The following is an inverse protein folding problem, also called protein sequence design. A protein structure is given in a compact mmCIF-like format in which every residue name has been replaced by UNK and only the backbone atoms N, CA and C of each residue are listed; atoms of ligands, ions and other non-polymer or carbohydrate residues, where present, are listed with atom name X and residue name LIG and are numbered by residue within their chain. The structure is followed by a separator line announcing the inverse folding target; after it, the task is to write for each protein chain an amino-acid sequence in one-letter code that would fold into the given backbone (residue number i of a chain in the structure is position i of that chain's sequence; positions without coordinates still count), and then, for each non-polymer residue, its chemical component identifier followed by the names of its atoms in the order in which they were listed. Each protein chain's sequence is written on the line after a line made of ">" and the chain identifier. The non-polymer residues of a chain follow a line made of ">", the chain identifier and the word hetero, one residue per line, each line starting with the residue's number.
data_IF_429414180657
#
_entry.id   IF_429414180657
#
_cell.length_a   1.000
_cell.length_b   1.000
_cell.length_c   1.000
_cell.angle_alpha   90.00
_cell.angle_beta   90.00
_cell.angle_gamma   90.00
#
_symmetry.space_group_name_H-M   'P 1'
#
loop_
_entity.id
_entity.type
_entity.pdbx_description
1 polymer ?
#
# COMPACT_ATOMS: atom_id res chain seq x y z
N UNK A 1 16.03 -44.98 -19.48
CA UNK A 1 16.69 -43.69 -19.74
C UNK A 1 16.62 -42.80 -18.65
N UNK A 2 17.85 -42.19 -18.03
CA UNK A 2 17.30 -41.57 -16.50
C UNK A 2 17.02 -40.99 -16.05
N UNK A 3 16.51 -40.63 -14.86
CA UNK A 3 15.69 -39.65 -13.48
C UNK A 3 16.45 -38.25 -13.87
N UNK A 4 15.88 -37.32 -14.16
CA UNK A 4 16.69 -35.85 -13.98
C UNK A 4 16.82 -35.69 -12.56
N UNK A 5 17.68 -35.38 -12.23
CA UNK A 5 18.20 -34.69 -10.91
C UNK A 5 17.58 -33.47 -10.70
N UNK A 6 16.68 -33.41 -9.51
CA UNK A 6 16.33 -31.59 -9.30
C UNK A 6 17.14 -31.54 -8.82
N UNK A 7 18.18 -31.52 -8.09
CA UNK A 7 19.57 -30.64 -7.69
C UNK A 7 20.48 -30.08 -8.67
N UNK A 8 20.30 -30.46 -10.00
CA UNK A 8 21.30 -29.93 -11.05
C UNK A 8 20.66 -28.68 -11.33
N UNK A 9 21.62 -27.63 -10.65
CA UNK A 9 21.53 -26.09 -11.62
C UNK A 9 21.32 -26.18 -12.70
N UNK A 10 20.50 -26.32 -13.89
CA UNK A 10 20.48 -25.88 -15.00
C UNK A 10 21.24 -24.76 -15.28
N UNK A 11 23.01 -24.75 -16.28
CA UNK A 11 23.55 -23.52 -15.94
C UNK A 11 22.65 -22.60 -17.08
N UNK A 12 22.51 -20.90 -16.49
CA UNK A 12 21.56 -20.11 -17.20
C UNK A 12 22.44 -19.87 -18.71
N UNK A 13 21.43 -19.82 -19.88
CA UNK A 13 22.52 -20.15 -21.02
C UNK A 13 21.72 -18.70 -21.44
N UNK A 14 23.22 -17.63 -21.04
CA UNK A 14 23.27 -16.44 -21.50
C UNK A 14 23.74 -16.18 -23.22
N UNK A 15 22.75 -15.38 -23.70
CA UNK A 15 22.74 -15.30 -25.00
C UNK A 15 23.41 -14.37 -25.70
N UNK A 16 24.63 -14.20 -25.22
CA UNK A 16 25.61 -12.52 -25.46
C UNK A 16 27.07 -13.06 -24.93
N UNK A 17 27.95 -12.43 -25.94
CA UNK A 17 29.29 -12.33 -25.34
C UNK A 17 29.51 -11.59 -24.16
N UNK A 18 30.81 -11.62 -23.60
CA UNK A 18 30.24 -11.22 -22.54
C UNK A 18 29.62 -10.92 -21.31
N UNK A 19 28.32 -11.45 -21.48
CA UNK A 19 27.54 -11.43 -20.57
C UNK A 19 27.57 -11.31 -19.19
N UNK A 20 28.47 -12.16 -18.73
CA UNK A 20 29.15 -12.26 -16.91
C UNK A 20 30.02 -10.73 -16.40
N UNK A 21 30.43 -10.04 -17.94
CA UNK A 21 31.21 -8.73 -17.74
C UNK A 21 30.40 -7.54 -17.92
N UNK A 22 29.17 -7.79 -18.32
CA UNK A 22 28.45 -6.70 -18.30
C UNK A 22 28.02 -6.00 -17.00
N UNK A 23 28.39 -4.74 -17.02
CA UNK A 23 28.64 -3.48 -15.96
C UNK A 23 26.78 -3.13 -15.98
N UNK A 24 26.33 -3.33 -14.52
CA UNK A 24 25.29 -2.49 -14.59
C UNK A 24 25.13 -1.58 -14.18
N UNK A 25 24.20 -0.28 -14.97
CA UNK A 25 24.24 0.58 -14.53
C UNK A 25 23.31 1.06 -13.21
N UNK A 26 23.59 1.88 -12.94
CA UNK A 26 23.39 2.36 -11.22
C UNK A 26 21.74 2.09 -11.28
N UNK A 27 20.84 2.39 -12.02
CA UNK A 27 19.80 2.56 -12.16
C UNK A 27 18.87 0.88 -12.57
N UNK A 28 19.65 0.31 -12.53
CA UNK A 28 19.57 -1.30 -13.37
C UNK A 28 19.70 -2.34 -12.06
N UNK A 29 19.76 -1.76 -10.87
CA UNK A 29 19.89 -2.31 -9.26
C UNK A 29 19.40 -2.04 -8.64
N UNK A 30 18.49 -2.45 -7.73
CA UNK A 30 18.07 -1.82 -6.33
C UNK A 30 18.61 -2.74 -4.87
N UNK A 31 18.71 -1.92 -4.29
CA UNK A 31 18.83 -2.38 -2.61
C UNK A 31 17.71 -2.81 -2.03
N UNK A 32 17.35 -4.08 -2.25
CA UNK A 32 16.16 -4.26 -1.01
C UNK A 32 16.43 -4.39 0.15
N UNK A 33 16.44 -3.65 1.18
CA UNK A 33 16.21 -3.55 2.81
C UNK A 33 14.77 -4.66 2.80
N UNK A 34 14.83 -5.68 3.55
CA UNK A 34 14.07 -6.25 4.40
C UNK A 34 13.09 -6.37 5.54
N UNK A 35 11.73 -6.57 5.70
CA UNK A 35 11.23 -6.45 6.82
C UNK A 35 11.01 -7.77 7.31
N UNK A 36 11.78 -8.86 8.37
CA UNK A 36 11.09 -9.84 8.23
C UNK A 36 9.69 -10.06 9.94
N UNK A 37 8.77 -10.53 8.94
CA UNK A 37 7.59 -10.78 10.18
C UNK A 37 7.60 -12.10 10.51
N UNK A 38 7.72 -12.59 11.94
CA UNK A 38 7.40 -13.73 12.62
C UNK A 38 6.38 -14.64 11.52
N UNK A 39 5.64 -13.91 10.87
CA UNK A 39 4.27 -14.68 10.32
C UNK A 39 4.50 -14.11 9.10
N UNK A 40 4.95 -12.89 8.25
CA UNK A 40 5.00 -13.05 6.96
C UNK A 40 6.28 -13.51 5.71
N UNK A 41 7.02 -13.86 6.92
CA UNK A 41 8.73 -13.95 6.35
C UNK A 41 9.10 -12.58 5.63
N UNK A 42 9.54 -12.64 4.58
CA UNK A 42 10.10 -11.16 3.79
C UNK A 42 9.36 -10.56 3.43
N UNK A 43 9.80 -9.38 3.69
CA UNK A 43 8.74 -8.37 2.62
C UNK A 43 9.59 -7.30 2.76
N UNK A 44 9.54 -7.23 1.07
CA UNK A 44 10.66 -6.11 0.60
C UNK A 44 10.30 -4.95 0.62
N UNK A 45 11.39 -4.24 1.41
CA UNK A 45 10.94 -2.82 0.71
C UNK A 45 11.14 -2.10 -0.61
N UNK A 46 10.96 -1.86 -1.29
CA UNK A 46 11.00 -1.49 -3.12
C UNK A 46 11.52 0.17 -3.34
N UNK A 47 11.22 0.92 -2.07
CA UNK A 47 12.06 2.25 -2.32
C UNK A 47 12.12 2.45 -0.42
N UNK A 48 13.43 3.42 -0.04
CA UNK A 48 13.49 3.69 0.79
C UNK A 48 13.71 3.23 1.74
N UNK A 49 14.19 3.40 3.45
CA UNK A 49 15.78 3.20 4.11
C UNK A 49 14.30 2.92 5.08
N UNK A 50 13.60 1.77 5.88
CA UNK A 50 12.91 1.48 6.72
C UNK A 50 14.01 1.40 8.29
N UNK A 51 15.05 1.63 8.15
CA UNK A 51 15.97 2.13 9.15
C UNK A 51 16.12 3.54 9.74
N UNK A 52 15.95 4.18 8.67
CA UNK A 52 16.01 6.40 8.71
C UNK A 52 14.59 6.06 9.58
N UNK A 53 13.64 5.42 9.81
CA UNK A 53 12.36 5.59 10.26
C UNK A 53 12.67 5.50 11.64
N UNK A 54 12.13 6.39 12.20
CA UNK A 54 11.56 6.09 13.95
C UNK A 54 10.84 5.05 14.60
N UNK A 55 11.23 4.03 15.50
CA UNK A 55 10.70 2.91 15.72
C UNK A 55 9.57 2.58 15.78
N UNK A 56 8.68 4.29 16.55
CA UNK A 56 7.27 3.97 16.17
C UNK A 56 6.60 3.87 15.26
N UNK A 57 7.38 4.35 14.03
CA UNK A 57 6.63 4.78 12.30
C UNK A 57 6.87 3.02 12.23
N UNK A 58 8.35 2.41 12.39
CA UNK A 58 8.96 1.08 12.08
C UNK A 58 7.77 0.10 12.35
N UNK A 59 7.17 -0.05 14.03
CA UNK A 59 6.60 -0.45 14.43
C UNK A 59 4.99 -0.59 13.69
N UNK A 60 4.44 0.60 13.24
CA UNK A 60 2.99 0.97 12.74
C UNK A 60 2.90 0.18 11.18
N UNK A 61 4.10 0.04 10.38
CA UNK A 61 4.18 -0.04 9.02
C UNK A 61 4.19 -1.83 9.17
N UNK A 62 4.86 -2.44 10.39
CA UNK A 62 5.24 -3.71 10.43
C UNK A 62 3.81 -4.38 10.75
N UNK A 63 3.45 -4.12 11.76
CA UNK A 63 1.94 -4.09 11.93
C UNK A 63 0.57 -4.00 11.22
N UNK A 64 0.75 -2.89 10.43
CA UNK A 64 -0.20 -2.72 8.89
C UNK A 64 0.61 -4.32 7.94
N UNK A 65 1.26 -3.96 7.34
CA UNK A 65 2.25 -5.10 6.54
C UNK A 65 1.64 -6.73 7.06
N UNK A 66 1.56 -6.85 8.06
CA UNK A 66 1.15 -8.11 8.97
C UNK A 66 -0.34 -8.30 8.95
N UNK A 67 -1.16 -7.05 8.69
CA UNK A 67 -2.44 -7.35 8.67
C UNK A 67 -2.59 -7.30 7.17
N UNK A 68 -2.31 -6.61 6.45
CA UNK A 68 -2.87 -6.16 5.16
C UNK A 68 -2.29 -6.74 3.62
N UNK A 69 -1.24 -7.74 4.00
CA UNK A 69 -0.76 -8.17 3.41
C UNK A 69 0.46 -8.18 2.18
N UNK A 70 0.37 -6.59 1.91
CA UNK A 70 1.10 -5.99 0.79
C UNK A 70 2.18 -7.19 -0.01
N UNK A 71 2.44 -6.83 -1.05
CA UNK A 71 3.48 -7.00 -1.42
C UNK A 71 4.57 -6.73 -1.42
N UNK A 72 4.87 -5.58 -1.05
CA UNK A 72 5.88 -4.91 -1.05
C UNK A 72 6.02 -3.68 -0.28
N UNK A 73 6.86 -3.00 0.09
CA UNK A 73 6.21 -1.44 0.75
C UNK A 73 6.99 -0.52 0.20
N UNK A 74 6.82 0.59 0.27
CA UNK A 74 7.48 2.04 -0.69
C UNK A 74 7.11 3.42 0.19
N UNK A 75 8.37 3.84 0.88
CA UNK A 75 8.66 4.48 1.89
C UNK A 75 8.23 6.05 0.71
N UNK A 76 7.64 6.53 0.44
CA UNK A 76 7.14 7.62 -0.06
C UNK A 76 8.43 8.62 0.28
N UNK A 77 9.83 9.80 -0.57
CA UNK A 77 10.13 10.73 0.37
C UNK A 77 9.99 12.06 -0.58
N UNK A 78 8.95 12.51 -1.10
CA UNK A 78 8.08 13.46 -1.49
C UNK A 78 8.87 13.96 -2.65
N UNK A 79 9.84 13.51 -3.59
CA UNK A 79 10.64 14.47 -4.78
C UNK A 79 9.99 14.42 -5.69
N UNK A 80 9.96 15.60 -6.41
CA UNK A 80 9.55 15.51 -7.27
C UNK A 80 9.65 14.50 -8.57
N UNK A 81 10.86 13.44 -8.31
CA UNK A 81 11.14 12.61 -9.16
C UNK A 81 9.63 11.19 -8.85
N UNK A 82 9.50 10.93 -7.85
CA UNK A 82 8.65 10.28 -7.19
C UNK A 82 7.39 10.77 -7.86
N UNK A 83 6.98 11.68 -8.20
CA UNK A 83 5.84 12.06 -8.40
C UNK A 83 5.45 12.15 -9.87
N UNK A 84 6.61 12.12 -10.47
CA UNK A 84 6.61 12.39 -11.49
C UNK A 84 6.47 10.71 -12.21
N UNK A 85 7.37 9.84 -11.59
CA UNK A 85 7.16 8.34 -11.69
C UNK A 85 6.17 7.44 -11.09
N UNK A 86 5.21 8.28 -10.05
CA UNK A 86 3.85 7.43 -10.07
C UNK A 86 2.62 8.34 -10.75
N UNK A 87 2.63 9.67 -11.23
CA UNK A 87 2.05 9.71 -12.12
C UNK A 87 2.33 9.41 -13.62
N UNK A 88 3.43 9.00 -14.14
CA UNK A 88 3.57 8.34 -15.24
C UNK A 88 3.34 6.88 -15.20
N UNK A 89 2.98 6.25 -14.20
CA UNK A 89 2.49 4.90 -13.56
C UNK A 89 1.06 4.84 -14.00
N UNK A 90 0.37 5.64 -13.43
CA UNK A 90 -1.42 5.98 -13.59
C UNK A 90 -1.36 6.34 -14.44
N UNK A 91 -0.82 7.14 -15.64
CA UNK A 91 -1.22 7.22 -17.17
C UNK A 91 -1.27 6.07 -17.39
N UNK A 92 0.14 5.09 -17.50
CA UNK A 92 0.10 4.11 -18.47
C UNK A 92 -1.19 2.93 -18.20
N UNK A 93 -1.19 2.97 -16.90
CA UNK A 93 -2.56 2.37 -16.39
C UNK A 93 -3.99 2.65 -17.00
N UNK A 94 -3.84 3.71 -17.27
CA UNK A 94 -5.42 4.57 -17.63
C UNK A 94 -5.91 5.10 -16.26
N UNK A 95 -5.63 5.27 -15.49
CA UNK A 95 -6.51 6.15 -14.04
C UNK A 95 -6.25 7.84 -14.07
N UNK A 96 -4.95 7.75 -15.23
CA UNK A 96 -4.96 9.57 -15.36
C UNK A 96 -5.11 9.66 -16.81
N UNK A 97 -5.47 11.00 -17.62
CA UNK A 97 -5.31 11.36 -18.67
C UNK A 97 -4.71 12.72 -18.83
N UNK A 98 -3.46 12.80 -19.44
CA UNK A 98 -2.90 13.83 -19.58
C UNK A 98 -3.99 15.06 -20.57
N UNK A 99 -3.89 15.91 -19.74
CA UNK A 99 -4.60 17.62 -20.42
C UNK A 99 -3.88 18.42 -21.05
N UNK A 100 -3.87 18.08 -22.29
CA UNK A 100 -2.95 18.81 -23.57
C UNK A 100 -3.42 20.29 -23.63
N UNK A 101 -4.21 20.71 -22.98
CA UNK A 101 -4.57 22.47 -22.96
C UNK A 101 -3.46 22.82 -22.06
N UNK A 102 -3.07 22.07 -20.65
CA UNK A 102 -2.12 22.34 -20.38
C UNK A 102 -1.01 22.03 -19.70
N UNK A 103 -0.11 22.40 -18.74
CA UNK A 103 1.22 21.83 -18.64
C UNK A 103 0.61 21.34 -16.80
N UNK A 104 1.16 20.12 -16.59
CA UNK A 104 1.38 19.26 -15.69
C UNK A 104 -0.30 19.14 -15.15
N UNK A 105 -1.42 18.90 -15.61
CA UNK A 105 -2.69 18.77 -15.33
C UNK A 105 -3.36 17.55 -16.12
N UNK A 106 -3.84 16.59 -15.33
CA UNK A 106 -4.42 15.74 -15.55
C UNK A 106 -5.78 15.56 -14.87
N UNK A 107 -6.78 13.95 -15.38
CA UNK A 107 -7.84 13.76 -15.71
C UNK A 107 -8.09 12.49 -14.48
N UNK A 108 -8.54 12.32 -13.60
CA UNK A 108 -9.14 11.11 -12.87
C UNK A 108 -10.40 11.02 -13.45
N UNK A 109 -11.01 10.07 -13.30
CA UNK A 109 -12.72 9.25 -13.43
C UNK A 109 -12.77 8.61 -12.46
N UNK A 110 -13.67 8.72 -11.15
CA UNK A 110 -13.48 7.42 -10.38
C UNK A 110 -14.99 6.96 -10.15
N UNK A 111 -15.28 5.79 -10.20
CA UNK A 111 -16.39 4.95 -10.19
C UNK A 111 -17.61 5.81 -9.49
N UNK A 112 -18.65 5.72 -10.60
CA UNK A 112 -19.83 6.48 -9.73
C UNK A 112 -20.34 6.54 -8.72
N UNK A 113 -20.26 5.36 -7.75
CA UNK A 113 -20.14 5.01 -6.27
C UNK A 113 -19.75 5.41 -5.52
N UNK A 114 -18.06 6.11 -6.26
CA UNK A 114 -17.27 6.70 -5.18
C UNK A 114 -16.80 8.12 -5.76
N UNK A 115 -17.65 9.06 -5.22
CA UNK A 115 -17.68 10.75 -5.74
C UNK A 115 -17.82 11.29 -4.82
N UNK A 116 -18.25 11.23 -3.71
CA UNK A 116 -18.69 11.68 -2.10
C UNK A 116 -18.04 11.27 -1.03
N UNK A 117 -17.92 12.09 -0.09
CA UNK A 117 -18.40 11.54 1.17
C UNK A 117 -19.31 10.82 1.30
N UNK A 118 -19.37 10.25 2.33
CA UNK A 118 -20.71 8.70 2.55
C UNK A 118 -20.73 9.16 4.22
N UNK A 119 -21.72 10.64 4.34
CA UNK A 119 -21.37 10.40 5.88
C UNK A 119 -22.01 9.50 6.93
N UNK A 120 -23.19 8.56 6.57
CA UNK A 120 -23.44 7.46 7.26
C UNK A 120 -22.55 6.21 7.41
N UNK A 121 -21.45 6.12 6.50
CA UNK A 121 -19.84 5.24 7.13
C UNK A 121 -19.39 5.90 7.64
N UNK A 122 -19.36 7.42 7.80
CA UNK A 122 -18.23 8.20 8.60
C UNK A 122 -18.31 8.02 9.99
N UNK A 123 -17.43 7.34 11.04
CA UNK A 123 -17.23 7.13 12.19
C UNK A 123 -16.57 7.62 12.80
N UNK A 124 -16.92 8.00 14.65
CA UNK A 124 -16.18 8.23 15.35
C UNK A 124 -16.06 7.08 16.30
N UNK A 125 -14.59 6.95 17.33
CA UNK A 125 -15.10 5.53 17.88
C UNK A 125 -14.07 5.84 19.26
N UNK A 126 -14.95 5.89 20.32
CA UNK A 126 -14.54 6.71 21.06
C UNK A 126 -14.78 5.01 22.80
N UNK A 127 -14.64 5.32 23.80
CA UNK A 127 -15.42 4.61 24.94
C UNK A 127 -16.41 4.63 25.43
N UNK A 128 -16.84 6.07 25.60
CA UNK A 128 -17.82 6.29 25.72
C UNK A 128 -18.77 7.08 24.46
N UNK A 129 -19.94 7.01 24.21
CA UNK A 129 -20.52 7.63 23.09
C UNK A 129 -20.90 9.15 23.21
N UNK A 130 -21.05 9.46 24.36
CA UNK A 130 -21.51 10.74 24.98
C UNK A 130 -19.88 11.80 24.83
N UNK A 131 -19.10 11.34 24.55
CA UNK A 131 -17.71 11.95 24.17
C UNK A 131 -17.86 12.32 22.28
N UNK A 132 -18.25 11.85 22.10
CA UNK A 132 -18.08 12.08 20.42
C UNK A 132 -19.72 12.38 19.78
N UNK A 133 -21.19 12.09 20.59
CA UNK A 133 -22.12 12.48 20.19
C UNK A 133 -22.60 13.23 21.37
N UNK A 134 -23.34 14.45 21.30
CA UNK A 134 -24.68 14.94 21.70
C UNK A 134 -25.75 13.97 22.27
N UNK A 135 -26.25 13.93 23.87
CA UNK A 135 -27.82 13.40 23.73
C UNK A 135 -28.79 13.76 22.83
N UNK A 136 -29.66 13.05 22.28
CA UNK A 136 -30.82 13.27 21.61
C UNK A 136 -32.46 12.76 21.88
N UNK A 137 -33.10 13.18 21.92
CA UNK A 137 -34.54 12.90 21.94
C UNK A 137 -34.70 11.01 21.64
N UNK A 138 -35.20 10.48 22.24
CA UNK A 138 -35.98 8.72 21.94
C UNK A 138 -36.43 8.90 20.10
N UNK A 139 -35.93 8.33 19.54
CA UNK A 139 -35.71 8.42 17.60
C UNK A 139 -35.30 9.50 16.74
N UNK A 140 -34.53 9.68 17.11
CA UNK A 140 -33.69 11.59 16.99
C UNK A 140 -32.22 10.97 16.49
N UNK A 141 -31.74 10.77 15.08
CA UNK A 141 -30.73 10.67 14.93
C UNK A 141 -29.31 11.88 15.25
N UNK A 142 -28.14 11.57 15.84
CA UNK A 142 -27.40 12.62 15.52
C UNK A 142 -26.91 13.12 14.45
N UNK A 143 -27.38 14.47 14.42
CA UNK A 143 -26.71 15.12 13.09
C UNK A 143 -25.32 15.54 12.99
N UNK A 144 -24.60 15.51 14.10
CA UNK A 144 -23.34 16.11 14.28
C UNK A 144 -21.89 14.76 14.55
N UNK A 145 -22.54 13.62 13.74
CA UNK A 145 -22.01 12.91 13.47
C UNK A 145 -22.52 11.21 14.21
N UNK A 146 -21.32 10.38 13.98
CA UNK A 146 -22.21 8.98 13.98
C UNK A 146 -20.90 8.24 14.85
N UNK A 147 -21.25 7.46 16.11
CA UNK A 147 -20.28 6.98 17.18
C UNK A 147 -20.23 4.95 17.15
N UNK A 148 -19.83 4.63 17.19
CA UNK A 148 -19.17 3.47 16.82
C UNK A 148 -18.30 2.78 18.59
N UNK A 149 -18.79 1.89 19.06
CA UNK A 149 -17.94 1.35 19.82
C UNK A 149 -16.43 0.65 19.46
N UNK A 150 -15.52 0.60 20.66
CA UNK A 150 -14.16 0.20 20.13
C UNK A 150 -14.76 -1.21 19.77
N UNK A 151 -15.33 -2.25 20.23
CA UNK A 151 -15.64 -3.85 20.21
C UNK A 151 -16.40 -3.84 18.60
N UNK A 152 -17.34 -3.12 18.40
CA UNK A 152 -18.10 -3.11 17.02
C UNK A 152 -17.29 -2.73 15.78
N UNK A 153 -16.10 -1.90 16.24
CA UNK A 153 -15.07 -1.32 15.39
C UNK A 153 -14.04 -2.72 14.96
N UNK A 154 -13.44 -2.99 16.01
CA UNK A 154 -12.65 -4.50 16.05
C UNK A 154 -13.69 -5.22 14.83
N UNK A 155 -14.59 -5.77 15.02
CA UNK A 155 -15.14 -6.61 13.85
C UNK A 155 -15.17 -6.09 12.60
N UNK A 156 -15.50 -4.92 12.67
CA UNK A 156 -15.97 -4.25 11.45
C UNK A 156 -14.14 -4.39 10.50
N UNK A 157 -12.75 -3.75 11.21
CA UNK A 157 -11.59 -3.96 10.76
C UNK A 157 -11.19 -5.72 10.40
N UNK A 158 -11.64 -6.46 11.15
CA UNK A 158 -11.60 -7.33 10.83
C UNK A 158 -12.24 -8.63 10.21
N UNK A 159 -13.25 -8.11 9.71
CA UNK A 159 -14.37 -8.14 8.33
C UNK A 159 -13.55 -7.72 7.29
N UNK A 160 -12.79 -6.79 7.01
CA UNK A 160 -12.07 -6.07 5.88
C UNK A 160 -10.84 -5.90 5.95
N UNK A 161 -9.56 -5.62 7.05
CA UNK A 161 -8.27 -5.60 6.77
C UNK A 161 -7.61 -6.74 6.89
N UNK A 162 -7.82 -8.04 6.87
CA UNK A 162 -7.22 -9.03 6.43
C UNK A 162 -6.97 -9.16 4.92
N UNK A 163 -5.58 -9.02 4.70
CA UNK A 163 -5.49 -9.14 3.21
C UNK A 163 -5.35 -8.22 2.43
N UNK A 164 -6.50 -7.23 2.50
CA UNK A 164 -7.29 -6.29 1.67
C UNK A 164 -5.95 -5.47 0.64
N UNK A 165 -4.38 -5.83 1.07
CA UNK A 165 -3.61 -5.47 -0.08
C UNK A 165 -3.03 -6.48 -0.35
N UNK A 166 -3.41 -7.33 -0.36
CA UNK A 166 -2.43 -8.75 -1.36
C UNK A 166 -2.45 -8.33 -2.78
N UNK A 167 -1.26 -8.33 -3.25
CA UNK A 167 -0.57 -8.25 -4.22
C UNK A 167 -0.39 -6.81 -4.72
N UNK A 168 -0.33 -6.04 -3.99
CA UNK A 168 -0.45 -4.85 -3.70
C UNK A 168 0.82 -3.87 -3.56
N UNK A 169 1.29 -2.65 -3.83
CA UNK A 169 2.52 -2.18 -2.69
C UNK A 169 1.51 -1.32 -1.86
N UNK A 170 1.93 -1.51 -0.57
CA UNK A 170 1.85 -0.27 0.30
C UNK A 170 2.59 0.55 0.46
#
# INVERSE_FOLDING_TARGET
>A
MAEQNPNLLTSYKNTGANASLRQISDDAFYVVNEVVTKRLGHMPILKGDFHLLPFKVQRFIAEKAELCRPRGIYICDGSQHEADEITHKLIERGMLTPLAAYENNYLCRTDPKDVARVESKTWMVTPDKYQTICRVAEGVEPIMGHWMSPEQFGDELDARWPGCMAGRIM
#
